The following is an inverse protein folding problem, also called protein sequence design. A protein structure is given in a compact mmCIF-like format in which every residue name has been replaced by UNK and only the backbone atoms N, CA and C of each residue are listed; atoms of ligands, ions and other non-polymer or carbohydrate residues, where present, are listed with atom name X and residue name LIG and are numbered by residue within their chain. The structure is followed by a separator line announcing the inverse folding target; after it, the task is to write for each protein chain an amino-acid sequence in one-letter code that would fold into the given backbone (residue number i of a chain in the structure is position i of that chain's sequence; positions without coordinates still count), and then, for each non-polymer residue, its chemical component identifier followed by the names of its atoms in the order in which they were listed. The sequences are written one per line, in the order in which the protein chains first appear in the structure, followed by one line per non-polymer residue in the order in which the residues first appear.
data_IF_225088641836
#
_entry.id   IF_225088641836
#
_cell.length_a   1.000
_cell.length_b   1.000
_cell.length_c   1.000
_cell.angle_alpha   90.00
_cell.angle_beta   90.00
_cell.angle_gamma   90.00
#
_symmetry.space_group_name_H-M   'P 1'
#
loop_
_entity.id
_entity.type
_entity.pdbx_description
1 polymer ?
#
# COMPACT_ATOMS: atom_id res chain seq x y z
N UNK A 1 -14.36 -10.93 -6.71
CA UNK A 1 -13.80 -11.53 -5.59
C UNK A 1 -12.72 -10.95 -5.55
N UNK A 2 -11.77 -10.10 -5.64
CA UNK A 2 -10.56 -9.61 -5.24
C UNK A 2 -10.63 -7.59 -4.98
N UNK A 3 -11.70 -7.93 -3.43
CA UNK A 3 -11.99 -6.61 -3.31
C UNK A 3 -10.96 -6.29 -1.78
N UNK A 4 -9.97 -6.96 -1.10
CA UNK A 4 -9.46 -7.31 -0.09
C UNK A 4 -8.39 -6.01 0.07
N UNK A 5 -7.56 -5.58 -0.88
CA UNK A 5 -6.74 -4.37 -1.23
C UNK A 5 -7.33 -2.89 -1.52
N UNK A 6 -7.30 -2.21 -0.58
CA UNK A 6 -7.69 -0.93 -0.72
C UNK A 6 -7.23 0.05 -0.31
N UNK A 7 -6.89 1.63 -0.59
CA UNK A 7 -6.46 2.34 0.90
C UNK A 7 -7.26 2.36 1.99
N UNK A 8 -6.44 2.38 2.88
CA UNK A 8 -7.67 2.32 4.14
C UNK A 8 -8.03 3.58 4.42
N UNK A 9 -7.41 5.19 4.23
CA UNK A 9 -7.79 5.90 3.92
C UNK A 9 -9.20 6.61 3.14
N UNK A 10 -9.36 5.97 2.16
CA UNK A 10 -10.00 7.00 0.71
C UNK A 10 -10.38 5.41 0.34
N UNK A 11 -10.47 4.18 0.30
CA UNK A 11 -10.97 2.90 -0.53
C UNK A 11 -11.15 2.63 -1.35
N UNK A 12 -9.87 3.55 -2.28
CA UNK A 12 -9.77 3.41 -3.52
C UNK A 12 -8.95 2.27 -3.46
N UNK A 13 -9.51 1.03 -5.06
CA UNK A 13 -9.32 -0.07 -5.22
C UNK A 13 -8.08 0.28 -6.23
N UNK A 14 -6.84 -1.01 -6.30
CA UNK A 14 -6.06 -0.86 -7.19
C UNK A 14 -6.28 -0.89 -8.79
N UNK A 15 -7.50 -1.75 -8.78
CA UNK A 15 -8.10 -1.99 -10.25
C UNK A 15 -8.80 -0.64 -11.10
N UNK A 16 -9.28 0.37 -9.59
CA UNK A 16 -9.78 1.71 -10.28
C UNK A 16 -8.76 3.01 -11.30
N UNK A 17 -7.60 2.45 -10.73
CA UNK A 17 -5.96 3.10 -11.29
C UNK A 17 -5.60 2.55 -12.74
N UNK A 18 -5.16 3.49 -12.91
CA UNK A 18 -3.74 3.31 -14.53
C UNK A 18 -2.54 2.61 -13.75
N UNK A 19 -2.48 3.45 -12.90
CA UNK A 19 -0.78 2.88 -12.64
C UNK A 19 -0.48 2.67 -10.90
N UNK A 20 -1.56 1.62 -10.48
CA UNK A 20 -1.70 1.75 -8.77
C UNK A 20 -0.48 1.63 -7.94
N UNK A 21 0.02 2.75 -7.07
CA UNK A 21 1.08 2.82 -6.24
C UNK A 21 -0.06 2.75 -5.11
N UNK A 22 1.03 1.53 -3.98
CA UNK A 22 0.27 1.81 -2.35
C UNK A 22 1.56 1.10 -2.00
N UNK A 23 1.41 1.41 -0.65
CA UNK A 23 2.62 1.49 0.35
C UNK A 23 1.76 0.99 1.67
N UNK A 24 2.72 0.51 2.23
CA UNK A 24 2.29 -0.54 3.56
C UNK A 24 3.03 0.84 4.78
N UNK A 25 2.38 1.04 6.07
CA UNK A 25 3.03 1.78 6.68
C UNK A 25 3.82 0.92 7.96
N UNK A 26 4.51 1.22 8.93
CA UNK A 26 5.06 0.67 10.02
C UNK A 26 3.80 0.23 11.51
N UNK A 27 2.65 0.97 10.95
CA UNK A 27 1.39 0.60 11.49
C UNK A 27 0.27 -0.13 10.68
N UNK A 28 0.80 -0.53 9.80
CA UNK A 28 0.19 -1.81 9.07
C UNK A 28 -1.20 -1.41 8.18
N UNK A 29 -1.00 0.04 7.82
CA UNK A 29 -2.36 0.77 7.10
C UNK A 29 -1.39 0.75 5.52
N UNK A 30 -2.59 0.11 4.74
CA UNK A 30 -2.28 0.18 3.18
C UNK A 30 -2.88 1.37 2.75
N UNK A 31 -1.85 2.49 2.24
CA UNK A 31 -2.10 3.60 1.27
C UNK A 31 -2.22 4.11 0.30
N UNK A 32 -2.74 4.76 -0.58
CA UNK A 32 -2.34 4.88 -1.64
C UNK A 32 -1.87 5.85 -2.36
N UNK A 33 -0.85 5.75 -3.08
CA UNK A 33 0.43 7.35 -3.26
C UNK A 33 -0.44 8.41 -3.32
N UNK A 34 -1.45 8.77 -3.23
CA UNK A 34 -2.41 10.16 -3.07
C UNK A 34 -2.85 10.41 -1.72
N UNK A 35 -2.78 9.44 -0.83
CA UNK A 35 -3.31 9.65 0.27
C UNK A 35 -1.73 9.83 1.80
N UNK A 36 -0.62 9.00 0.93
CA UNK A 36 0.42 9.30 1.54
C UNK A 36 1.17 10.78 1.24
N UNK A 37 0.86 11.18 0.00
CA UNK A 37 1.52 12.09 -0.29
C UNK A 37 1.04 13.34 0.40
N UNK A 38 -1.11 13.27 0.80
CA UNK A 38 -1.14 14.12 1.93
C UNK A 38 -0.60 14.08 3.10
N UNK A 39 -0.10 12.80 3.51
CA UNK A 39 0.36 13.01 4.57
C UNK A 39 1.47 13.84 5.17
N UNK A 40 1.36 15.17 5.91
CA UNK A 40 2.77 15.85 5.88
C UNK A 40 3.02 16.23 7.36
N UNK A 41 4.35 16.69 7.47
CA UNK A 41 5.04 17.07 8.84
C UNK A 41 5.69 16.03 9.10
N UNK A 42 6.65 16.43 10.71
CA UNK A 42 7.81 15.92 10.87
C UNK A 42 7.41 15.78 12.55
N UNK A 43 6.95 14.87 13.44
CA UNK A 43 7.03 13.83 12.29
C UNK A 43 5.60 13.78 11.41
N UNK A 44 5.71 12.44 10.06
CA UNK A 44 4.47 12.44 9.68
C UNK A 44 3.94 11.49 10.52
N UNK A 45 2.29 11.80 10.70
CA UNK A 45 1.31 11.22 11.07
C UNK A 45 0.68 10.25 10.10
N UNK A 46 0.23 8.92 10.14
CA UNK A 46 -0.60 7.77 9.65
C UNK A 46 -1.90 8.79 9.24
N UNK A 47 -2.62 9.13 7.96
CA UNK A 47 -3.52 9.56 8.20
C UNK A 47 -5.36 8.32 8.58
N UNK A 48 -5.07 7.09 8.86
CA UNK A 48 -5.78 6.29 9.75
C UNK A 48 -5.69 6.28 11.13
N UNK A 49 -4.57 5.95 11.77
CA UNK A 49 -4.74 6.12 12.92
C UNK A 49 -3.73 7.26 14.09
N UNK A 50 -3.42 8.25 12.91
CA UNK A 50 -2.32 9.34 13.93
C UNK A 50 -1.43 9.11 14.39
N UNK A 51 -0.86 7.83 14.36
CA UNK A 51 0.34 7.24 14.93
C UNK A 51 1.43 7.93 13.96
N UNK A 52 2.91 8.08 14.61
CA UNK A 52 3.94 8.40 13.21
C UNK A 52 4.13 7.44 12.62
N UNK A 53 4.68 8.26 11.41
CA UNK A 53 4.57 6.85 10.10
C UNK A 53 5.89 6.89 9.36
N UNK A 54 6.12 5.48 9.33
CA UNK A 54 7.48 5.31 7.86
C UNK A 54 6.45 4.59 6.68
N UNK A 55 6.69 4.38 5.87
CA UNK A 55 5.98 3.67 4.78
C UNK A 55 7.26 2.87 3.84
N UNK A 56 6.55 1.87 3.13
CA UNK A 56 7.41 1.69 2.08
C UNK A 56 6.56 0.92 0.85
N UNK A 57 6.91 1.18 -0.24
CA UNK A 57 6.18 0.91 -1.62
C UNK A 57 5.96 -0.72 -1.42
N UNK A 58 4.70 -1.41 -1.91
CA UNK A 58 4.53 -2.57 -2.08
C UNK A 58 5.08 -2.76 -3.77
N UNK A 59 5.93 -3.38 -3.58
CA UNK A 59 6.65 -3.48 -5.38
C UNK A 59 7.79 -4.83 -5.02
N UNK A 60 7.62 -5.24 -6.54
CA UNK A 60 8.96 -6.58 -6.45
C UNK A 60 10.22 -6.53 -5.95
N UNK A 61 10.80 -4.68 -4.89
CA UNK A 61 11.55 -4.82 -4.50
C UNK A 61 11.69 -4.94 -2.88
N UNK A 62 10.35 -4.96 -2.56
CA UNK A 62 9.81 -5.21 -1.31
C UNK A 62 10.87 -6.45 -0.67
N UNK A 63 10.98 -6.28 0.45
CA UNK A 63 11.86 -7.26 1.44
C UNK A 63 10.95 -8.92 1.75
N UNK A 64 11.87 -9.55 0.98
CA UNK A 64 10.92 -10.75 0.38
C UNK A 64 9.68 -11.57 1.76
N UNK A 65 10.46 -11.48 3.09
CA UNK A 65 9.87 -11.77 3.93
C UNK A 65 8.31 -10.75 4.38
N UNK A 66 8.40 -9.99 3.86
CA UNK A 66 6.98 -9.03 3.77
C UNK A 66 6.69 -9.34 2.81
N UNK A 67 7.15 -9.81 2.04
CA UNK A 67 5.96 -10.65 0.27
C UNK A 67 5.78 -11.42 0.84
N UNK A 68 6.21 -12.22 1.67
CA UNK A 68 5.27 -13.44 2.03
C UNK A 68 3.94 -13.35 2.86
N UNK A 69 3.92 -12.02 3.54
CA UNK A 69 2.45 -11.98 4.40
C UNK A 69 1.38 -11.50 3.15
N UNK A 70 1.85 -11.46 1.77
CA UNK A 70 1.40 -10.79 0.34
C UNK A 70 0.69 -12.23 -0.47
N UNK A 71 1.92 -13.06 -0.17
CA UNK A 71 1.98 -14.61 -1.06
C UNK A 71 0.61 -15.70 -0.64
N UNK A 72 0.07 -15.56 0.80
CA UNK A 72 -0.44 -16.63 1.33
C UNK A 72 -1.82 -16.73 0.36
N UNK A 73 -2.55 -15.34 0.23
CA UNK A 73 -3.78 -15.30 -0.33
C UNK A 73 -3.95 -13.97 -1.61
N UNK A 74 -4.13 -14.80 -2.85
CA UNK A 74 -4.73 -14.34 -4.20
C UNK A 74 -4.09 -13.28 -5.33
N UNK A 75 -4.66 -13.40 -6.34
CA UNK A 75 -3.60 -12.91 -7.16
C UNK A 75 -3.67 -11.33 -7.74
N UNK A 76 -3.97 -10.54 -6.73
CA UNK A 76 -4.39 -9.43 -6.96
C UNK A 76 -2.25 -8.87 -6.33
N UNK A 77 -1.99 -8.93 -5.74
CA UNK A 77 -0.50 -9.07 -5.91
C UNK A 77 0.35 -8.96 -6.89
N UNK A 78 -0.01 -9.81 -8.02
CA UNK A 78 0.52 -9.64 -9.12
C UNK A 78 -0.06 -8.62 -10.07
N UNK A 79 -0.56 -7.27 -9.83
CA UNK A 79 -0.73 -6.09 -10.52
C UNK A 79 -0.03 -5.38 -9.80
N UNK A 80 0.23 -5.32 -8.54
CA UNK A 80 1.45 -4.50 -8.14
C UNK A 80 2.80 -4.21 -8.15
N UNK A 81 3.24 -6.13 -7.90
CA UNK A 81 4.40 -6.37 -8.64
C UNK A 81 4.71 -6.63 -9.91
N UNK A 82 3.72 -6.68 -11.08
CA UNK A 82 4.01 -6.67 -12.40
C UNK A 82 4.00 -5.44 -13.12
N UNK A 83 4.30 -3.77 -12.81
CA UNK A 83 4.37 -2.83 -13.60
C UNK A 83 5.70 -2.60 -13.38
N UNK A 84 6.56 -3.87 -13.60
CA UNK A 84 7.92 -3.19 -13.84
C UNK A 84 8.80 -4.36 -14.92
N UNK A 85 7.86 -4.53 -15.89
CA UNK A 85 8.30 -5.32 -17.32
C UNK A 85 8.19 -4.29 -18.80
#
# INVERSE_FOLDING_TARGET
MTDFMHCNCCYVLPSAQTTPKYFLTNCYHLLCQQCLQKATGNPVLCPVCNCEMRSIEINSAMDPKLQELFKVSYPVLVFLFKSHL
#
